data_IF_286108554403
#
_entry.id   IF_286108554403
#
_cell.length_a   1.000
_cell.length_b   1.000
_cell.length_c   1.000
_cell.angle_alpha   90.00
_cell.angle_beta   90.00
_cell.angle_gamma   90.00
#
_symmetry.space_group_name_H-M   'P 1'
#
loop_
_entity.id
_entity.type
_entity.pdbx_description
1 polymer ?
#
# COMPACT_ATOMS: atom_id res chain seq x y z
N UNK A 1 -1.84 -23.34 7.60
CA UNK A 1 -3.81 -22.88 8.66
C UNK A 1 -3.11 -21.81 9.05
N UNK A 2 -4.15 -20.55 7.89
CA UNK A 2 -4.00 -19.68 7.87
C UNK A 2 -5.13 -19.12 7.40
N UNK A 3 -5.99 -18.46 8.50
CA UNK A 3 -7.22 -17.13 7.47
C UNK A 3 -9.03 -17.55 8.13
N UNK A 4 -8.94 -16.49 9.25
CA UNK A 4 -9.81 -16.18 9.38
C UNK A 4 -10.21 -14.39 8.93
N UNK A 5 -10.81 -14.62 7.29
CA UNK A 5 -11.08 -13.84 6.93
C UNK A 5 -12.39 -13.39 6.94
N UNK A 6 -12.79 -12.38 6.90
CA UNK A 6 -14.32 -11.88 6.55
C UNK A 6 -14.52 -11.33 5.53
N UNK A 7 -15.98 -11.69 5.07
CA UNK A 7 -16.53 -11.03 3.73
C UNK A 7 -16.80 -9.77 4.13
N UNK A 8 -16.22 -8.35 3.54
CA UNK A 8 -16.84 -7.10 3.59
C UNK A 8 -17.91 -6.69 2.44
N UNK A 9 -18.74 -5.99 2.61
CA UNK A 9 -19.68 -5.71 1.71
C UNK A 9 -18.86 -5.57 0.45
N UNK A 10 -19.52 -5.74 -0.95
CA UNK A 10 -18.95 -5.75 -2.00
C UNK A 10 -18.36 -4.41 -2.25
N UNK A 11 -17.09 -4.40 -2.24
CA UNK A 11 -16.28 -2.94 -2.69
C UNK A 11 -15.58 -3.06 -4.12
N UNK A 12 -15.67 -1.92 -4.24
CA UNK A 12 -15.23 -1.72 -5.91
C UNK A 12 -13.52 -1.87 -5.89
N UNK A 13 -13.19 -1.22 -5.09
CA UNK A 13 -12.07 -1.04 -5.14
C UNK A 13 -10.66 -2.29 -3.55
N UNK A 14 -11.26 -2.69 -3.03
CA UNK A 14 -11.00 -3.07 -1.77
C UNK A 14 -11.12 -4.49 -1.75
N UNK A 15 -10.38 -5.14 -1.07
CA UNK A 15 -10.14 -6.50 -1.25
C UNK A 15 -11.65 -6.97 -0.50
N UNK A 16 -12.63 -8.15 -0.85
CA UNK A 16 -13.34 -8.51 0.06
C UNK A 16 -13.08 -9.80 0.71
N UNK A 17 -12.25 -10.00 1.22
CA UNK A 17 -11.63 -10.85 2.24
C UNK A 17 -10.40 -10.48 2.69
N UNK A 18 -10.24 -10.05 4.12
CA UNK A 18 -9.03 -9.12 4.84
C UNK A 18 -9.06 -9.94 6.32
N UNK A 19 -7.35 -9.80 6.85
CA UNK A 19 -7.43 -9.78 7.87
C UNK A 19 -8.38 -9.13 8.88
N UNK A 20 -8.74 -9.72 9.77
CA UNK A 20 -9.82 -9.64 11.14
C UNK A 20 -8.87 -9.58 12.51
N UNK A 21 -9.30 -9.12 13.25
CA UNK A 21 -8.87 -9.28 14.82
C UNK A 21 -9.56 -10.09 15.49
N UNK A 22 -9.16 -11.45 15.24
CA UNK A 22 -10.08 -12.85 15.84
C UNK A 22 -9.54 -13.55 17.21
N UNK A 23 -8.50 -12.35 17.85
CA UNK A 23 -8.71 -12.46 19.38
C UNK A 23 -7.47 -14.32 19.30
N UNK A 24 -6.93 -14.85 18.39
CA UNK A 24 -5.95 -15.85 18.26
C UNK A 24 -4.73 -15.67 17.23
N UNK A 25 -4.58 -15.06 16.08
CA UNK A 25 -3.48 -14.62 15.22
C UNK A 25 -3.27 -13.12 15.69
N UNK A 26 -4.51 -12.36 15.39
CA UNK A 26 -4.37 -10.81 15.72
C UNK A 26 -5.09 -10.69 16.61
N UNK A 27 -4.84 -10.58 18.37
CA UNK A 27 -5.07 -10.13 19.92
C UNK A 27 -5.24 -8.77 19.83
N UNK A 28 -5.55 -7.47 18.97
CA UNK A 28 -6.22 -6.21 18.89
C UNK A 28 -5.69 -6.10 17.36
N UNK A 29 -5.87 -4.43 17.41
CA UNK A 29 -6.02 -3.79 16.16
C UNK A 29 -4.52 -3.31 15.78
N UNK A 30 -3.54 -3.55 14.69
CA UNK A 30 -2.12 -3.53 14.25
C UNK A 30 -1.67 -2.14 14.78
N UNK A 31 -2.35 -0.97 14.59
CA UNK A 31 -1.88 0.47 14.96
C UNK A 31 -2.03 0.75 16.53
N UNK A 32 -2.75 -0.19 17.16
CA UNK A 32 -2.73 -0.19 18.34
C UNK A 32 -1.64 -1.16 19.55
N UNK A 33 -0.99 -2.57 18.61
CA UNK A 33 -0.07 -2.65 18.98
C UNK A 33 0.89 -2.36 18.70
N UNK A 34 1.40 -1.44 17.42
CA UNK A 34 2.25 -0.71 16.77
C UNK A 34 3.18 0.13 17.69
N UNK A 35 1.61 1.08 18.22
CA UNK A 35 1.73 2.30 19.11
C UNK A 35 2.46 1.56 20.76
N UNK A 36 1.93 0.83 20.98
CA UNK A 36 1.99 -0.01 22.19
C UNK A 36 3.51 -0.87 21.99
N UNK A 37 4.12 -0.30 20.87
CA UNK A 37 5.64 -1.70 21.01
C UNK A 37 5.18 -2.94 20.98
N UNK A 38 4.27 -3.86 20.40
CA UNK A 38 3.72 -5.30 20.74
C UNK A 38 4.40 -5.92 19.66
N UNK A 39 5.51 -5.82 18.67
CA UNK A 39 5.95 -6.29 17.65
C UNK A 39 6.86 -6.68 18.20
N UNK A 40 7.36 -7.50 17.09
CA UNK A 40 9.32 -8.34 16.91
C UNK A 40 9.89 -7.23 16.62
N UNK A 41 11.19 -6.73 17.13
CA UNK A 41 12.09 -5.72 17.00
C UNK A 41 13.34 -6.34 15.86
N UNK A 42 13.12 -6.39 14.56
CA UNK A 42 13.85 -6.76 13.63
C UNK A 42 14.12 -5.82 12.57
N UNK A 43 15.80 -5.90 11.89
CA UNK A 43 15.84 -4.60 11.01
C UNK A 43 14.51 -5.33 9.84
N UNK A 44 13.90 -3.53 9.44
CA UNK A 44 12.46 -3.51 8.32
C UNK A 44 13.39 -2.16 7.18
N UNK A 45 12.92 -3.57 6.10
CA UNK A 45 13.46 -2.66 5.15
C UNK A 45 11.84 -2.29 4.33
N UNK A 46 12.05 -1.20 4.15
CA UNK A 46 10.53 -0.94 3.55
C UNK A 46 10.78 0.31 2.54
N UNK A 47 9.68 0.65 1.61
CA UNK A 47 9.57 1.57 0.61
C UNK A 47 8.19 1.08 0.18
N UNK A 48 7.93 2.23 -0.73
CA UNK A 48 6.96 2.28 -1.95
C UNK A 48 7.48 2.82 -3.20
N UNK A 49 6.85 2.73 -4.18
CA UNK A 49 7.02 2.88 -5.36
C UNK A 49 6.12 4.11 -5.91
N UNK A 50 6.34 4.69 -7.34
CA UNK A 50 6.11 6.20 -7.72
C UNK A 50 4.90 6.00 -7.72
N UNK A 51 4.31 5.00 -8.35
CA UNK A 51 3.01 4.83 -9.07
C UNK A 51 2.02 3.61 -8.34
N UNK A 52 1.99 3.81 -7.11
CA UNK A 52 1.58 2.67 -5.90
C UNK A 52 0.20 2.32 -6.69
N UNK A 53 -1.16 2.80 -7.22
CA UNK A 53 -2.39 2.52 -7.43
C UNK A 53 -2.54 2.77 -8.75
N UNK A 54 -1.56 3.35 -9.79
CA UNK A 54 -2.18 4.41 -10.90
C UNK A 54 -2.86 3.68 -12.02
N UNK A 55 -2.69 2.03 -11.61
CA UNK A 55 -3.96 1.04 -12.22
C UNK A 55 -5.23 1.39 -12.58
N UNK A 56 -5.43 2.16 -11.68
CA UNK A 56 -7.02 2.48 -11.32
C UNK A 56 -7.64 3.43 -12.13
N UNK A 57 -6.33 4.12 -12.52
CA UNK A 57 -6.66 5.20 -13.93
C UNK A 57 -7.53 4.70 -15.43
N UNK A 58 -7.13 3.40 -15.23
CA UNK A 58 -7.30 2.44 -16.58
C UNK A 58 -9.21 2.13 -16.25
N UNK A 59 -9.64 2.01 -15.28
CA UNK A 59 -10.96 1.58 -15.72
C UNK A 59 -11.86 2.81 -15.90
N UNK A 60 -11.31 4.07 -16.02
CA UNK A 60 -11.78 5.61 -16.37
C UNK A 60 -11.58 6.01 -17.25
N UNK A 61 -12.07 6.29 -18.67
CA UNK A 61 -11.85 7.24 -19.50
C UNK A 61 -11.73 8.45 -19.34
N UNK A 62 -12.69 9.16 -18.39
CA UNK A 62 -13.19 10.23 -18.31
C UNK A 62 -12.88 11.05 -16.98
N UNK A 63 -13.03 12.13 -16.76
CA UNK A 63 -12.36 12.84 -15.12
C UNK A 63 -13.69 12.85 -14.31
N UNK A 64 -14.75 13.12 -14.84
CA UNK A 64 -16.19 12.92 -14.40
C UNK A 64 -16.45 11.34 -13.41
N UNK A 65 -15.89 10.14 -14.75
CA UNK A 65 -15.47 9.09 -13.56
C UNK A 65 -14.50 8.84 -12.85
N UNK A 66 -13.68 9.63 -12.97
CA UNK A 66 -12.79 8.91 -11.78
C UNK A 66 -13.48 9.67 -10.57
N UNK A 67 -13.98 10.81 -10.80
CA UNK A 67 -13.94 12.06 -9.51
C UNK A 67 -14.84 11.00 -8.63
N UNK A 68 -16.02 10.47 -9.44
CA UNK A 68 -17.23 9.41 -8.68
C UNK A 68 -16.34 8.36 -8.26
N UNK A 69 -15.41 7.39 -8.71
CA UNK A 69 -14.48 6.68 -8.59
C UNK A 69 -14.25 6.99 -6.66
N UNK A 70 -13.26 7.93 -6.81
CA UNK A 70 -12.45 8.85 -5.83
C UNK A 70 -13.54 8.86 -4.46
N UNK A 71 -14.54 9.35 -4.64
CA UNK A 71 -15.77 9.79 -3.67
C UNK A 71 -16.08 8.42 -3.55
N UNK A 72 -16.26 7.44 -4.17
CA UNK A 72 -17.14 6.01 -3.68
C UNK A 72 -15.55 5.80 -3.09
N UNK A 73 -14.19 5.60 -3.34
CA UNK A 73 -13.33 4.85 -2.66
C UNK A 73 -13.29 5.58 -1.09
N UNK A 74 -13.07 7.12 -0.92
CA UNK A 74 -13.43 7.44 0.18
C UNK A 74 -14.25 7.51 1.44
N UNK A 75 -15.57 7.23 0.05
CA UNK A 75 -16.56 6.82 1.35
C UNK A 75 -16.88 5.28 1.81
N UNK A 76 -16.02 4.21 0.81
CA UNK A 76 -16.08 3.24 1.08
C UNK A 76 -14.47 2.83 2.57
N UNK A 77 -13.87 3.91 2.37
CA UNK A 77 -12.39 3.91 3.20
C UNK A 77 -12.17 4.37 4.66
N UNK A 78 -13.40 5.86 4.68
CA UNK A 78 -13.26 6.17 5.67
C UNK A 78 -15.26 6.45 5.56
N UNK A 79 -15.18 5.87 7.49
CA UNK A 79 -16.41 5.26 8.09
C UNK A 79 -16.82 6.24 8.89
N UNK A 80 -17.41 7.87 8.14
CA UNK A 80 -18.27 8.80 8.94
C UNK A 80 -19.54 8.50 9.74
N UNK A 81 -19.74 8.27 10.90
CA UNK A 81 -20.66 8.26 11.60
C UNK A 81 -21.96 9.51 11.15
N UNK A 82 -21.27 10.74 11.53
CA UNK A 82 -22.16 11.83 11.35
C UNK A 82 -22.67 11.71 10.09
N UNK A 83 -22.02 11.59 9.06
CA UNK A 83 -23.02 11.30 7.93
C UNK A 83 -22.17 12.50 6.98
N UNK A 84 -21.37 13.35 7.21
CA UNK A 84 -21.16 14.37 6.49
C UNK A 84 -19.42 14.18 5.88
N UNK A 85 -19.54 12.48 4.97
CA UNK A 85 -18.38 12.83 4.22
C UNK A 85 -18.01 13.76 3.31
N UNK A 86 -19.33 14.60 2.74
CA UNK A 86 -18.85 15.70 1.70
C UNK A 86 -17.90 16.44 2.44
N UNK A 87 -17.84 17.12 3.58
CA UNK A 87 -16.62 17.80 4.41
C UNK A 87 -15.35 17.61 3.64
N UNK A 88 -15.60 16.20 4.08
CA UNK A 88 -14.33 15.55 4.29
C UNK A 88 -13.44 15.25 2.85
N UNK A 89 -14.39 14.87 1.98
CA UNK A 89 -13.80 14.71 0.74
C UNK A 89 -13.38 16.12 0.38
N UNK A 90 -14.19 17.50 0.27
CA UNK A 90 -14.02 18.55 -0.14
C UNK A 90 -12.29 19.16 0.79
N UNK A 91 -12.38 18.64 1.87
CA UNK A 91 -10.37 19.27 2.26
C UNK A 91 -10.08 18.27 1.44
N UNK A 92 -9.82 17.14 0.88
CA UNK A 92 -9.17 16.35 0.50
C UNK A 92 -8.84 16.65 -0.92
N UNK A 93 -9.49 17.22 -1.97
CA UNK A 93 -9.72 18.19 -2.65
C UNK A 93 -8.68 19.30 -2.65
N UNK A 94 -9.05 20.10 -1.54
CA UNK A 94 -8.77 21.18 -1.42
C UNK A 94 -6.63 21.15 -1.36
N UNK A 95 -6.71 20.17 -0.83
CA UNK A 95 -5.31 19.82 -0.64
C UNK A 95 -4.74 19.48 -1.73
N UNK A 96 -5.76 18.81 -2.53
CA UNK A 96 -4.39 18.85 -3.98
C UNK A 96 -4.98 19.38 -5.03
N UNK A 97 -5.10 20.47 -5.21
CA UNK A 97 -5.74 21.63 -6.06
C UNK A 97 -4.20 22.26 -6.13
N UNK A 98 -3.95 22.33 -7.29
CA UNK A 98 -2.84 23.64 -7.57
C UNK A 98 -3.44 24.99 -7.47
N UNK A 99 -3.15 25.56 -6.76
CA UNK A 99 -3.53 27.24 -6.67
C UNK A 99 -3.00 27.90 -7.86
N UNK A 100 -1.71 27.49 -8.47
CA UNK A 100 -1.30 28.60 -9.43
C UNK A 100 -2.01 28.50 -10.71
N UNK A 101 -2.84 27.22 -11.12
CA UNK A 101 -3.37 26.66 -12.46
C UNK A 101 -4.43 27.12 -12.25
N UNK A 102 -5.15 27.45 -11.43
CA UNK A 102 -6.86 27.79 -11.02
C UNK A 102 -7.40 28.80 -12.36
N UNK A 103 -6.80 29.76 -13.02
CA UNK A 103 -7.14 30.32 -13.95
C UNK A 103 -7.27 29.39 -15.32
N UNK A 104 -7.14 28.52 -15.00
CA UNK A 104 -6.98 26.57 -16.25
C UNK A 104 -8.12 25.66 -15.65
N UNK A 105 -8.56 26.20 -14.48
CA UNK A 105 -10.10 25.37 -13.75
C UNK A 105 -11.01 25.48 -14.22
N UNK A 106 -11.25 27.02 -15.16
CA UNK A 106 -12.20 26.85 -16.22
C UNK A 106 -12.38 26.44 -17.72
N UNK A 107 -11.07 25.41 -18.22
CA UNK A 107 -10.52 25.48 -19.37
C UNK A 107 -9.78 24.05 -18.37
N UNK A 108 -10.84 22.64 -18.78
CA UNK A 108 -11.22 21.22 -18.69
C UNK A 108 -9.78 20.99 -20.25
N UNK A 109 -8.50 20.46 -18.48
CA UNK A 109 -7.36 19.66 -18.74
C UNK A 109 -7.50 18.46 -17.85
N UNK A 110 -8.57 17.43 -18.56
CA UNK A 110 -8.92 16.74 -16.93
C UNK A 110 -8.00 15.90 -17.07
N UNK A 111 -6.84 15.40 -18.05
CA UNK A 111 -5.97 14.68 -17.42
C UNK A 111 -4.60 15.45 -16.40
N UNK A 112 -4.84 16.40 -16.33
CA UNK A 112 -4.34 17.35 -15.12
C UNK A 112 -4.58 16.89 -13.51
N UNK A 113 -6.22 16.77 -13.71
CA UNK A 113 -6.72 16.52 -12.84
C UNK A 113 -6.85 15.35 -12.22
N UNK A 114 -7.18 14.29 -13.47
CA UNK A 114 -7.06 12.98 -13.16
C UNK A 114 -5.71 12.51 -12.37
N UNK A 115 -4.38 12.94 -12.79
CA UNK A 115 -3.32 12.50 -12.24
C UNK A 115 -3.15 12.77 -10.56
N UNK A 116 -3.59 14.20 -10.40
CA UNK A 116 -3.56 14.67 -9.04
C UNK A 116 -4.71 14.04 -8.38
N UNK A 117 -6.42 13.16 -9.03
CA UNK A 117 -6.96 12.25 -7.96
C UNK A 117 -6.02 10.72 -7.86
N UNK A 118 -4.99 10.40 -8.93
CA UNK A 118 -4.51 9.48 -8.26
C UNK A 118 -3.70 9.16 -7.61
N UNK A 119 -2.80 10.43 -7.27
CA UNK A 119 -1.85 10.67 -6.34
C UNK A 119 -2.90 10.97 -4.59
N UNK A 120 -3.90 11.12 -4.65
CA UNK A 120 -4.55 10.66 -3.33
C UNK A 120 -4.88 9.54 -3.08
N UNK A 121 -4.63 8.54 -4.28
CA UNK A 121 -5.11 7.13 -3.97
C UNK A 121 -3.63 6.65 -3.40
N UNK A 122 -2.89 7.11 -4.25
CA UNK A 122 -0.91 6.55 -3.71
C UNK A 122 -1.55 6.85 -2.42
N UNK A 123 -1.53 8.08 -1.93
CA UNK A 123 -1.26 8.79 -0.83
C UNK A 123 -1.97 8.05 0.83
N UNK A 124 -3.45 7.87 -0.02
CA UNK A 124 -4.80 7.67 1.49
C UNK A 124 -4.02 5.78 1.39
N UNK A 125 -3.73 5.11 -0.19
CA UNK A 125 -3.64 3.51 -0.10
C UNK A 125 -2.40 3.09 0.80
N UNK A 126 -1.12 3.37 0.44
CA UNK A 126 0.00 2.90 0.52
C UNK A 126 1.19 4.44 1.08
N UNK A 127 1.65 5.34 0.57
CA UNK A 127 2.16 6.42 0.61
C UNK A 127 2.35 6.61 2.30
N UNK A 128 1.92 7.82 2.63
CA UNK A 128 1.47 8.06 3.89
C UNK A 128 1.27 6.89 5.18
N UNK A 129 0.13 6.00 4.65
CA UNK A 129 0.53 4.80 6.03
C UNK A 129 1.62 4.21 6.17
N UNK A 130 2.42 4.00 4.88
CA UNK A 130 3.73 3.55 5.02
C UNK A 130 4.88 4.22 5.73
N UNK A 131 4.95 5.09 5.79
CA UNK A 131 5.66 6.90 6.25
C UNK A 131 5.02 7.02 7.92
N UNK A 132 3.79 6.65 8.43
CA UNK A 132 3.69 6.79 9.59
C UNK A 132 3.61 5.05 10.14
N UNK A 133 3.54 4.05 9.62
CA UNK A 133 4.12 3.20 10.00
C UNK A 133 5.74 3.14 10.56
N UNK A 134 6.69 4.09 9.44
CA UNK A 134 8.18 3.66 9.85
C UNK A 134 8.62 4.62 10.60
N UNK A 135 7.76 5.91 11.32
CA UNK A 135 7.69 6.71 12.00
C UNK A 135 7.48 6.00 13.69
N UNK A 136 6.45 5.27 13.44
CA UNK A 136 6.31 4.46 14.80
C UNK A 136 7.31 3.09 15.04
N UNK A 137 7.83 2.92 14.16
CA UNK A 137 8.71 1.34 13.98
C UNK A 137 10.27 2.28 14.96
N UNK A 138 10.34 3.35 13.35
CA UNK A 138 11.79 3.73 13.94
C UNK A 138 11.81 4.85 15.76
N UNK A 139 10.71 4.96 16.16
CA UNK A 139 11.15 5.07 18.06
C UNK A 139 11.67 4.04 18.65
N UNK A 140 11.24 3.20 18.42
CA UNK A 140 11.76 1.53 19.64
C UNK A 140 12.88 0.90 18.42
N UNK A 141 12.84 1.19 17.12
CA UNK A 141 13.70 -0.12 16.17
C UNK A 141 14.99 1.48 15.81
N UNK A 142 16.10 1.17 16.01
CA UNK A 142 17.01 1.50 15.68
C UNK A 142 17.29 1.23 14.00
N UNK A 143 17.03 -0.30 13.81
CA UNK A 143 17.14 -0.56 12.00
C UNK A 143 15.92 -0.54 11.07
N UNK A 144 15.32 0.97 11.13
CA UNK A 144 14.65 0.91 10.40
C UNK A 144 14.82 1.59 8.92
N UNK A 145 15.04 1.42 7.35
CA UNK A 145 15.34 1.51 6.47
C UNK A 145 14.21 1.77 5.74
N UNK A 146 14.17 2.62 4.41
CA UNK A 146 13.28 3.70 3.48
C UNK A 146 13.54 3.57 2.48
N UNK A 147 13.02 3.08 1.24
CA UNK A 147 13.39 3.55 -0.49
C UNK A 147 12.10 4.10 -1.03
N UNK A 148 12.53 4.81 -1.68
CA UNK A 148 11.16 5.87 -2.80
C UNK A 148 12.26 4.54 -4.32
N UNK A 149 11.27 3.87 -4.82
CA UNK A 149 11.26 2.87 -6.23
C UNK A 149 10.77 4.04 -7.38
N UNK A 150 11.20 5.11 -7.94
CA UNK A 150 11.16 6.06 -8.93
C UNK A 150 11.48 5.03 -9.99
N UNK A 151 10.43 4.80 -10.67
CA UNK A 151 10.38 4.25 -12.03
C UNK A 151 8.84 4.75 -12.73
N UNK A 152 8.90 5.14 -14.14
CA UNK A 152 7.51 5.65 -14.44
C UNK A 152 6.79 4.70 -14.74
N UNK A 153 7.18 3.26 -15.09
CA UNK A 153 6.53 1.95 -14.99
C UNK A 153 6.48 1.36 -13.77
N UNK A 154 6.46 1.94 -12.68
CA UNK A 154 6.74 1.13 -11.43
C UNK A 154 4.90 1.15 -11.19
N UNK A 155 4.62 -0.18 -10.33
CA UNK A 155 3.02 -0.48 -9.87
C UNK A 155 3.35 -0.96 -8.82
N UNK A 156 2.87 -1.16 -7.26
CA UNK A 156 2.37 -1.79 -6.50
C UNK A 156 2.41 -3.19 -7.47
N UNK A 157 2.72 -4.11 -6.12
CA UNK A 157 3.38 -5.96 -6.42
C UNK A 157 4.33 -5.45 -7.76
N UNK A 158 4.00 -5.01 -9.33
CA UNK A 158 4.90 -5.33 -10.11
C UNK A 158 6.36 -4.36 -9.58
N UNK A 159 6.61 -3.73 -8.62
CA UNK A 159 8.07 -3.58 -8.20
C UNK A 159 8.96 -5.13 -8.09
N UNK A 160 8.33 -5.58 -7.70
CA UNK A 160 8.35 -7.22 -7.24
C UNK A 160 9.46 -7.96 -8.12
N UNK A 161 8.99 -7.69 -9.85
CA UNK A 161 9.78 -8.19 -10.62
C UNK A 161 11.04 -7.34 -10.85
N UNK A 162 11.36 -6.42 -10.38
CA UNK A 162 12.61 -6.14 -10.27
C UNK A 162 13.51 -6.64 -9.03
N UNK A 163 13.42 -7.31 -8.14
CA UNK A 163 13.41 -8.02 -6.89
C UNK A 163 13.91 -9.18 -7.39
N UNK A 164 13.52 -9.87 -8.47
CA UNK A 164 13.39 -11.20 -8.67
C UNK A 164 14.12 -11.36 -10.25
N UNK A 165 14.76 -10.05 -10.89
CA UNK A 165 15.53 -10.18 -12.06
C UNK A 165 14.29 -10.41 -13.19
N UNK A 166 12.87 -10.16 -13.04
CA UNK A 166 12.46 -9.89 -14.55
C UNK A 166 11.78 -8.58 -14.64
N UNK A 167 12.65 -8.05 -14.66
CA UNK A 167 11.65 -6.31 -15.15
C UNK A 167 10.62 -6.58 -16.09
N UNK A 168 9.89 -5.28 -16.33
CA UNK A 168 9.03 -5.09 -16.99
C UNK A 168 9.62 -4.69 -18.53
N UNK A 169 8.78 -4.44 -19.36
CA UNK A 169 9.25 -4.01 -20.71
C UNK A 169 8.92 -2.94 -21.13
N UNK A 170 8.75 -2.34 -22.48
CA UNK A 170 8.52 -0.90 -22.98
C UNK A 170 7.28 -0.49 -23.19
N UNK A 171 5.86 -0.67 -22.78
CA UNK A 171 4.70 -0.46 -22.66
C UNK A 171 4.18 -0.21 -20.87
N UNK A 172 3.35 0.75 -21.04
CA UNK A 172 2.70 0.76 -19.67
C UNK A 172 1.89 0.09 -19.08
N UNK A 173 2.19 0.20 -17.28
CA UNK A 173 1.91 -0.87 -16.73
C UNK A 173 0.42 -1.04 -17.28
N UNK A 174 -0.69 0.13 -17.25
CA UNK A 174 -1.68 -0.15 -17.22
C UNK A 174 -2.12 -1.22 -18.82
N UNK A 175 -1.30 -1.39 -20.23
CA UNK A 175 -1.29 -2.42 -20.65
C UNK A 175 -1.01 -3.29 -20.26
N UNK A 176 0.32 -3.48 -19.13
CA UNK A 176 0.24 -4.79 -18.54
C UNK A 176 -1.18 -5.76 -17.70
N UNK A 177 -1.09 -4.90 -16.98
CA UNK A 177 -2.76 -5.45 -16.16
C UNK A 177 -3.67 -6.31 -16.52
N UNK A 178 -3.79 -5.89 -18.19
CA UNK A 178 -5.08 -6.52 -18.94
C UNK A 178 -4.65 -7.29 -20.34
N UNK A 179 -3.66 -7.10 -20.72
CA UNK A 179 -3.04 -7.38 -21.85
C UNK A 179 -1.62 -7.82 -21.52
N UNK A 180 -2.01 -9.32 -21.73
CA UNK A 180 -0.86 -10.75 -21.13
C UNK A 180 0.28 -10.66 -22.15
N UNK A 181 0.82 -9.47 -22.74
CA UNK A 181 1.83 -9.79 -23.41
C UNK A 181 2.97 -9.19 -22.97
N UNK A 182 4.21 -9.87 -22.73
CA UNK A 182 5.35 -9.89 -22.24
C UNK A 182 6.39 -9.29 -23.36
N UNK A 183 6.21 -7.97 -23.00
CA UNK A 183 7.54 -7.75 -23.76
C UNK A 183 9.00 -7.41 -23.85
N UNK A 184 9.90 -7.65 -24.46
CA UNK A 184 10.95 -7.66 -23.63
C UNK A 184 11.81 -6.43 -22.72
N UNK A 185 12.83 -6.26 -21.71
CA UNK A 185 13.04 -5.41 -20.48
C UNK A 185 13.96 -4.84 -21.09
N UNK A 186 13.97 -3.23 -21.12
CA UNK A 186 15.33 -2.65 -21.34
C UNK A 186 16.62 -2.89 -20.86
N UNK A 187 17.51 -2.16 -21.41
CA UNK A 187 18.91 -2.27 -20.96
C UNK A 187 19.51 -1.50 -19.21
N UNK A 188 18.15 -0.90 -19.24
CA UNK A 188 17.76 0.15 -18.44
C UNK A 188 17.57 -0.63 -16.95
N UNK A 189 15.99 -1.33 -17.87
CA UNK A 189 15.16 -1.86 -16.71
C UNK A 189 16.11 -3.08 -16.17
N UNK A 190 16.86 -3.87 -16.78
CA UNK A 190 17.55 -4.95 -16.28
C UNK A 190 18.45 -4.13 -15.50
N UNK A 191 19.38 -3.19 -15.89
CA UNK A 191 20.47 -2.65 -14.91
C UNK A 191 19.49 -2.21 -13.43
N UNK A 192 18.36 -1.44 -13.44
CA UNK A 192 17.40 -1.56 -12.35
C UNK A 192 17.85 -2.43 -11.78
N UNK A 193 16.91 -3.34 -12.26
CA UNK A 193 16.61 -4.73 -11.58
C UNK A 193 17.82 -5.46 -11.03
N UNK A 194 19.23 -5.40 -11.78
CA UNK A 194 20.64 -6.11 -10.88
C UNK A 194 20.42 -5.05 -9.97
N UNK A 195 20.54 -3.91 -10.04
CA UNK A 195 20.90 -2.91 -8.95
C UNK A 195 19.85 -3.26 -7.46
N UNK A 196 18.28 -3.79 -8.01
CA UNK A 196 17.54 -3.98 -6.61
C UNK A 196 17.78 -5.20 -6.61
N UNK A 197 18.08 -6.86 -7.23
CA UNK A 197 18.39 -7.61 -6.84
C UNK A 197 19.47 -7.75 -5.67
N UNK A 198 20.76 -6.91 -6.04
CA UNK A 198 22.46 -6.78 -5.43
C UNK A 198 21.45 -6.37 -4.09
N UNK A 199 20.78 -5.25 -3.96
CA UNK A 199 20.13 -4.42 -2.50
C UNK A 199 19.89 -5.79 -1.71
N UNK A 200 18.85 -6.67 -2.39
CA UNK A 200 18.28 -7.72 -1.51
C UNK A 200 18.42 -8.63 -1.29
N UNK A 201 19.80 -9.25 -2.04
CA UNK A 201 20.29 -10.16 -1.74
C UNK A 201 21.25 -9.87 -0.95
N UNK A 202 22.00 -8.84 -0.82
CA UNK A 202 22.70 -8.53 0.38
C UNK A 202 22.06 -8.14 1.69
N UNK A 203 20.76 -8.00 1.97
CA UNK A 203 19.86 -7.95 2.93
C UNK A 203 19.53 -9.77 3.43
N UNK A 204 19.41 -10.40 2.45
CA UNK A 204 19.22 -11.12 2.92
C UNK A 204 20.15 -12.43 3.66
N UNK A 205 21.67 -12.19 2.77
CA UNK A 205 22.88 -13.09 3.28
C UNK A 205 23.46 -12.13 4.14
N UNK A 206 23.63 -10.95 4.34
CA UNK A 206 24.54 -10.11 5.40
C UNK A 206 23.14 -9.94 6.53
N UNK A 207 22.00 -10.08 6.63
CA UNK A 207 21.37 -9.18 7.61
C UNK A 207 21.52 -7.52 7.73
N UNK A 208 21.99 -7.02 6.71
CA UNK A 208 22.37 -5.77 6.71
C UNK A 208 22.28 -5.48 5.04
N UNK A 209 22.16 -4.25 4.23
CA UNK A 209 22.38 -3.94 3.06
C UNK A 209 24.01 -3.19 2.91
N UNK A 210 24.45 -3.91 1.19
CA UNK A 210 25.73 -3.71 1.24
C UNK A 210 25.38 -1.98 0.58
N UNK A 211 26.17 -1.24 0.39
CA UNK A 211 26.54 0.25 -0.05
C UNK A 211 25.80 -0.29 -1.58
N UNK A 212 24.87 1.34 -1.81
CA UNK A 212 24.29 0.50 -3.25
C UNK A 212 24.55 2.41 -3.56
N UNK A 213 25.42 1.90 -5.32
CA UNK A 213 26.49 3.68 -5.85
C UNK A 213 26.96 4.23 -4.61
N UNK A 214 27.84 3.10 -4.28
CA UNK A 214 28.82 4.29 -3.11
C UNK A 214 28.18 4.84 -2.15
N UNK A 215 26.69 4.37 -1.88
CA UNK A 215 26.08 5.08 -0.91
C UNK A 215 25.91 4.03 0.05
N UNK A 216 26.00 4.44 1.59
CA UNK A 216 25.42 3.56 2.64
C UNK A 216 23.87 3.63 2.90
N UNK A 217 22.83 2.75 2.83
CA UNK A 217 21.73 3.02 3.17
C UNK A 217 21.22 3.49 4.62
N UNK A 218 21.01 5.16 5.07
CA UNK A 218 20.88 5.59 5.91
C UNK A 218 19.71 5.04 6.95
N UNK A 219 20.07 4.83 8.48
CA UNK A 219 19.01 4.45 8.78
C UNK A 219 18.09 5.67 9.05
N UNK A 220 16.04 5.13 8.79
CA UNK A 220 15.17 5.70 8.70
C UNK A 220 15.02 6.41 10.24
N UNK A 221 14.93 7.41 10.48
CA UNK A 221 13.99 8.20 11.79
C UNK A 221 13.16 9.21 11.60
N UNK A 222 12.50 9.04 12.75
CA UNK A 222 11.10 10.36 12.58
C UNK A 222 11.27 11.72 12.53
N UNK A 223 12.55 12.07 12.81
CA UNK A 223 13.39 13.13 13.18
C UNK A 223 14.13 13.68 11.59
N UNK A 224 14.40 12.72 11.00
CA UNK A 224 15.14 13.19 9.61
C UNK A 224 14.61 12.29 8.51
N UNK A 225 14.02 11.44 8.91
CA UNK A 225 13.54 10.23 8.05
C UNK A 225 13.96 10.26 6.34
N UNK A 226 15.15 10.14 7.01
CA UNK A 226 15.90 9.68 5.29
C UNK A 226 15.81 8.26 4.82
N UNK A 227 15.86 8.72 3.31
CA UNK A 227 15.45 7.50 2.42
C UNK A 227 16.06 7.77 1.45
N UNK A 228 16.61 6.23 0.68
CA UNK A 228 17.18 6.29 -0.95
C UNK A 228 15.83 6.31 -1.87
N UNK A 229 16.72 7.14 -2.88
CA UNK A 229 15.87 6.93 -4.09
C UNK A 229 16.54 5.80 -4.87
N UNK A 230 15.83 4.61 -5.46
CA UNK A 230 16.01 3.61 -6.49
C UNK A 230 15.60 3.88 -7.44
N UNK A 231 16.09 4.31 -8.56
CA UNK A 231 15.72 4.56 -10.08
C UNK A 231 17.07 4.08 -11.16
N UNK A 232 16.64 4.48 -12.56
CA UNK A 232 17.27 4.14 -13.46
C UNK A 232 18.67 5.21 -13.16
N UNK A 233 18.69 6.31 -12.49
CA UNK A 233 19.52 7.27 -12.00
C UNK A 233 21.07 6.45 -10.89
N UNK A 234 21.63 7.04 -11.09
CA UNK A 234 22.18 6.53 -9.36
C UNK A 234 21.41 7.09 -7.95
N UNK A 235 21.88 6.50 -7.09
CA UNK A 235 21.02 6.26 -5.27
C UNK A 235 21.45 7.58 -5.39
N UNK A 236 20.01 8.66 -4.60
CA UNK A 236 20.24 9.40 -3.81
C UNK A 236 19.86 9.06 -2.37
N UNK A 237 20.44 9.99 -1.37
CA UNK A 237 19.76 9.99 -0.43
C UNK A 237 19.07 11.27 -0.22
N UNK A 238 17.33 11.08 0.43
CA UNK A 238 16.59 12.43 -0.02
C UNK A 238 16.13 12.50 1.62
N UNK A 239 15.48 13.20 2.17
CA UNK A 239 14.78 13.54 3.69
C UNK A 239 13.21 13.71 3.40
N UNK A 240 12.71 13.74 4.32
CA UNK A 240 11.03 14.21 4.46
C UNK A 240 10.64 14.03 3.38
N UNK A 241 9.71 13.13 3.35
CA UNK A 241 8.80 12.56 1.98
C UNK A 241 7.89 13.26 1.95
N UNK A 242 7.59 14.49 0.74
CA UNK A 242 6.14 15.56 0.78
C UNK A 242 5.56 15.90 2.55
N UNK A 243 6.22 16.99 2.37
CA UNK A 243 5.96 17.34 4.30
C UNK A 243 4.48 18.01 4.28
N UNK A 244 3.97 18.38 2.87
CA UNK A 244 2.54 18.73 3.11
C UNK A 244 1.68 17.79 3.42
N UNK A 245 1.54 16.90 2.36
CA UNK A 245 0.72 15.91 2.04
C UNK A 245 1.03 15.06 3.55
N UNK A 246 1.99 14.45 3.98
CA UNK A 246 2.56 13.53 5.57
C UNK A 246 1.68 14.36 6.59
N UNK A 247 1.76 15.38 6.54
CA UNK A 247 0.95 16.24 7.60
C UNK A 247 -0.48 16.54 7.78
N UNK A 248 -1.02 16.14 6.19
CA UNK A 248 -2.51 16.59 6.07
C UNK A 248 -2.76 14.84 6.34
N UNK A 249 -2.10 14.01 5.50
CA UNK A 249 -2.75 12.48 6.11
C UNK A 249 -2.07 12.11 7.31
N UNK A 250 -1.35 11.86 8.07
CA UNK A 250 -0.70 11.37 9.18
C UNK A 250 -1.07 12.87 10.36
N UNK A 251 -1.34 13.85 10.45
CA UNK A 251 -1.91 14.24 11.38
C UNK A 251 -2.67 15.42 11.49
N UNK A 252 -3.45 16.47 9.89
CA UNK A 252 -4.71 16.94 10.32
C UNK A 252 -5.79 16.39 9.83
N UNK A 253 -5.83 15.22 8.56
CA UNK A 253 -6.62 14.72 8.51
C UNK A 253 -7.68 14.10 9.47
N UNK A 254 -6.83 13.31 10.13
CA UNK A 254 -7.40 12.13 11.93
C UNK A 254 -8.32 13.11 12.65
N UNK A 255 -7.31 14.29 13.14
CA UNK A 255 -7.86 15.04 13.73
C UNK A 255 -9.24 15.85 13.27
N UNK A 256 -9.18 16.36 12.25
CA UNK A 256 -10.19 16.96 11.24
C UNK A 256 -11.50 16.25 11.30
N UNK A 257 -11.22 14.80 10.38
CA UNK A 257 -11.86 13.53 10.63
C UNK A 257 -12.93 13.42 12.04
N UNK A 258 -12.37 13.19 12.90
CA UNK A 258 -12.97 12.91 14.67
C UNK A 258 -13.64 14.33 14.93
N UNK A 259 -13.26 15.48 14.64
CA UNK A 259 -14.07 16.49 14.92
C UNK A 259 -15.25 16.91 13.88
N UNK A 260 -15.26 16.20 12.51
CA UNK A 260 -16.55 16.59 11.86
C UNK A 260 -17.35 14.76 11.87
N UNK A 261 -16.64 14.11 11.74
CA UNK A 261 -17.41 13.13 11.94
C UNK A 261 -18.07 11.50 13.39
N UNK A 262 -17.11 12.31 14.42
CA UNK A 262 -17.68 12.26 16.12
C UNK A 262 -16.91 10.39 16.26
N UNK A 263 -15.88 10.43 15.25
CA UNK A 263 -15.22 8.47 15.41
C UNK A 263 -13.78 8.60 14.91
N UNK A 264 -12.82 7.88 15.37
CA UNK A 264 -11.63 7.87 14.50
C UNK A 264 -11.76 7.79 13.22
N UNK A 265 -10.92 8.49 12.51
CA UNK A 265 -10.67 8.18 11.08
C UNK A 265 -10.41 6.20 10.59
N UNK A 266 -10.10 5.79 11.33
CA UNK A 266 -9.62 4.59 11.53
C UNK A 266 -10.85 4.00 11.66
N UNK A 267 -11.37 4.02 12.64
CA UNK A 267 -13.00 3.06 12.62
C UNK A 267 -13.07 2.48 11.48
N UNK A 268 -13.72 1.32 11.31
CA UNK A 268 -14.09 0.63 10.09
C UNK A 268 -15.93 0.32 10.66
N UNK A 269 -16.75 0.82 10.01
CA UNK A 269 -17.88 -0.08 10.27
C UNK A 269 -17.62 -1.90 9.86
N UNK A 270 -17.76 -2.37 11.37
CA UNK A 270 -17.97 -3.86 11.58
C UNK A 270 -20.00 -4.18 10.72
N UNK A 271 -19.63 -3.35 9.53
CA UNK A 271 -20.79 -4.33 8.87
C UNK A 271 -20.74 -4.94 8.41
N UNK A 272 -20.59 -6.36 9.09
CA UNK A 272 -20.46 -7.80 8.55
C UNK A 272 -22.22 -7.42 8.01
N UNK A 273 -22.33 -8.07 6.70
CA UNK A 273 -23.53 -8.86 5.95
C UNK A 273 -23.30 -9.92 6.88
N UNK A 274 -24.21 -10.60 7.83
CA UNK A 274 -24.93 -11.52 8.08
C UNK A 274 -25.78 -11.80 6.56
N UNK A 275 -24.94 -12.54 5.70
CA UNK A 275 -25.80 -13.53 4.93
C UNK A 275 -26.98 -13.87 5.45
N UNK A 276 -27.98 -13.32 5.74
CA UNK A 276 -29.79 -13.59 6.09
C UNK A 276 -29.79 -14.86 4.65
N UNK A 277 -29.25 -16.27 5.11
CA UNK A 277 -29.68 -17.31 4.29
C UNK A 277 -31.10 -17.36 4.13
N UNK A 278 -32.03 -16.50 2.93
CA UNK A 278 -33.10 -16.70 2.97
C UNK A 278 -33.27 -17.34 1.44
N UNK A 279 -32.61 -17.76 0.99
CA UNK A 279 -32.30 -19.47 -0.04
C UNK A 279 -32.71 -20.47 0.94
N UNK A 280 -33.49 -21.01 0.44
CA UNK A 280 -34.03 -22.27 0.64
C UNK A 280 -33.42 -23.60 0.35
N UNK A 281 -31.65 -23.04 0.15
CA UNK A 281 -30.88 -24.30 -0.17
C UNK A 281 -30.55 -24.61 1.62
N UNK A 282 -30.67 -26.08 1.35
CA UNK A 282 -30.25 -26.69 2.36
C UNK A 282 -28.82 -27.04 2.55
N UNK A 283 -28.20 -26.27 3.70
CA UNK A 283 -26.75 -25.94 3.91
C UNK A 283 -26.48 -27.65 4.55
N UNK A 284 -26.06 -27.99 3.53
CA UNK A 284 -25.20 -29.57 4.00
C UNK A 284 -24.47 -28.60 4.81
N UNK A 285 -24.03 -29.69 6.27
CA UNK A 285 -23.16 -29.19 7.01
C UNK A 285 -21.56 -29.78 6.72
N UNK A 286 -21.37 -29.67 5.07
CA UNK A 286 -20.01 -29.93 4.40
C UNK A 286 -19.10 -28.54 4.12
N UNK A 287 -19.51 -27.61 4.11
CA UNK A 287 -18.80 -26.42 3.94
C UNK A 287 -17.38 -26.34 4.60
N UNK A 288 -16.75 -27.03 5.21
CA UNK A 288 -15.49 -27.06 5.45
C UNK A 288 -14.41 -26.92 4.52
N UNK A 289 -13.56 -25.57 4.53
CA UNK A 289 -12.82 -25.59 3.29
C UNK A 289 -12.36 -26.80 2.63
N UNK A 290 -12.94 -27.08 1.61
CA UNK A 290 -12.27 -27.80 0.20
C UNK A 290 -10.61 -27.58 -0.30
N UNK A 291 -9.54 -27.97 0.38
CA UNK A 291 -8.52 -27.69 -0.37
C UNK A 291 -7.53 -29.39 -0.37
N UNK A 292 -7.22 -29.59 -1.74
CA UNK A 292 -7.00 -30.88 -1.38
C UNK A 292 -5.88 -30.77 -0.67
N UNK A 293 -5.92 -32.69 -0.57
CA UNK A 293 -4.83 -33.46 0.15
C UNK A 293 -3.40 -33.19 0.26
N UNK A 294 -3.07 -32.68 0.91
CA UNK A 294 -1.45 -32.04 1.27
C UNK A 294 -0.85 -33.16 2.28
N UNK A 295 0.06 -33.93 1.35
CA UNK A 295 0.15 -35.24 1.85
C UNK A 295 0.55 -34.95 3.58
N UNK A 296 0.46 -35.61 4.49
CA UNK A 296 0.93 -35.32 6.17
C UNK A 296 1.85 -36.04 6.11
N UNK A 297 2.54 -37.10 5.37
CA UNK A 297 3.58 -37.63 5.57
C UNK A 297 4.54 -36.56 5.35
N UNK A 298 4.85 -35.08 4.06
CA UNK A 298 5.57 -34.58 4.39
C UNK A 298 5.63 -33.24 5.03
N UNK A 299 4.65 -33.16 5.57
CA UNK A 299 4.87 -32.35 6.94
C UNK A 299 5.39 -32.71 8.17
N UNK A 300 5.67 -34.03 7.95
CA UNK A 300 6.49 -34.86 9.37
C UNK A 300 7.58 -34.95 8.79
N UNK A 301 8.17 -34.73 7.82
CA UNK A 301 9.38 -34.85 7.46
C UNK A 301 9.76 -33.42 7.34
N UNK A 302 9.34 -32.02 7.17
CA UNK A 302 9.51 -30.90 7.53
C UNK A 302 10.13 -30.41 9.27
N UNK A 303 9.32 -31.32 10.09
CA UNK A 303 9.54 -31.04 11.57
C UNK A 303 10.76 -31.80 12.09
N UNK A 304 11.06 -32.78 11.22
CA UNK A 304 12.59 -33.89 12.17
C UNK A 304 13.35 -33.10 11.51
N UNK A 305 13.84 -32.37 10.35
CA UNK A 305 14.85 -31.37 9.67
C UNK A 305 15.49 -30.46 10.68
N UNK A 306 15.09 -29.98 11.77
CA UNK A 306 15.31 -28.83 12.49
C UNK A 306 15.69 -29.03 13.61
N UNK A 307 16.30 -30.27 13.73
CA UNK A 307 17.35 -30.64 15.04
C UNK A 307 18.22 -31.80 14.62
N UNK A 308 19.20 -31.15 13.93
CA UNK A 308 20.58 -31.15 14.19
C UNK A 308 21.88 -30.14 13.84
#
# INVERSE_FOLDING_TARGET
MFCKSSKFSSSHFLVDYRPIVDMELMLEHPREALKAERYLKVPFYTGVVQNEFSFLNSVTTDADGFKLKLETLLNEVLSCKSGDISTIINSVKLNYIDWSETQKFGQNNGASLLYRQTEVINDVGMIYPSIFISDLLSATNPDVFYYYFEHEKSLHIFDMNYYFGVPFGNEPVEDYVWNKKWNESTVEDQKLSEKMLKLWVSIFQNSKPDPIDNITWPRYNKTTQHYITISTQPTTIRRHFDMKNNYFWNSYMPEFFENICGNSMYDRRHNFSTVNDDSNDTISSNDHCVFGHLDKSLVKKLRNSTTS
#
